data_IF_170848086040
#
_entry.id   IF_170848086040
#
_cell.length_a   1.000
_cell.length_b   1.000
_cell.length_c   1.000
_cell.angle_alpha   90.00
_cell.angle_beta   90.00
_cell.angle_gamma   90.00
#
_symmetry.space_group_name_H-M   'P 1'
#
loop_
_entity.id
_entity.type
_entity.pdbx_description
1 polymer ?
#
# COMPACT_ATOMS: atom_id res chain seq x y z
N UNK A 1 10.60 -18.37 -32.38
CA UNK A 1 10.02 -19.09 -31.53
C UNK A 1 10.38 -19.97 -30.68
N UNK A 2 9.95 -19.58 -29.58
CA UNK A 2 10.86 -20.35 -28.56
C UNK A 2 9.82 -21.87 -28.39
N UNK A 3 9.95 -22.90 -27.96
CA UNK A 3 9.61 -24.18 -27.48
C UNK A 3 8.67 -23.66 -26.28
N UNK A 4 7.46 -24.03 -26.09
CA UNK A 4 6.84 -23.93 -24.66
C UNK A 4 7.23 -24.89 -23.89
N UNK A 5 7.69 -24.30 -22.73
CA UNK A 5 8.82 -24.89 -21.41
C UNK A 5 10.32 -25.57 -22.27
N UNK A 6 10.71 -24.77 -22.84
CA UNK A 6 12.05 -24.99 -23.21
C UNK A 6 13.25 -25.28 -22.17
N UNK A 7 13.92 -26.96 -22.13
CA UNK A 7 14.81 -26.95 -21.28
C UNK A 7 15.75 -25.71 -21.19
N UNK A 8 15.99 -25.27 -22.16
CA UNK A 8 17.75 -24.36 -22.66
C UNK A 8 17.11 -22.94 -21.86
N UNK A 9 16.03 -22.71 -21.53
CA UNK A 9 15.48 -21.62 -21.25
C UNK A 9 15.11 -21.18 -19.33
N UNK A 10 15.32 -22.56 -19.21
CA UNK A 10 14.10 -23.01 -17.31
C UNK A 10 15.52 -22.45 -16.41
N UNK A 11 17.01 -22.53 -16.69
CA UNK A 11 17.63 -21.58 -15.84
C UNK A 11 17.39 -20.40 -15.33
N UNK A 12 17.02 -19.79 -16.82
CA UNK A 12 16.54 -18.46 -16.49
C UNK A 12 15.61 -18.26 -15.81
N UNK A 13 14.48 -19.26 -15.73
CA UNK A 13 13.06 -18.88 -15.07
C UNK A 13 13.36 -19.70 -13.30
N UNK A 14 13.90 -20.35 -12.96
CA UNK A 14 14.17 -20.32 -12.17
C UNK A 14 15.08 -19.24 -10.99
N UNK A 15 16.46 -18.66 -11.64
CA UNK A 15 16.38 -17.89 -11.25
C UNK A 15 16.34 -16.44 -11.05
N UNK A 16 15.55 -16.18 -12.36
CA UNK A 16 14.40 -14.90 -11.93
C UNK A 16 13.45 -15.37 -10.60
N UNK A 17 12.99 -16.42 -10.60
CA UNK A 17 12.33 -16.50 -9.64
C UNK A 17 13.10 -16.27 -8.04
N UNK A 18 13.50 -16.38 -8.53
CA UNK A 18 15.16 -16.46 -6.96
C UNK A 18 14.82 -15.42 -6.40
N UNK A 19 15.54 -14.30 -7.83
CA UNK A 19 15.54 -12.74 -7.86
C UNK A 19 14.32 -12.28 -7.32
N UNK A 20 13.56 -12.16 -8.15
CA UNK A 20 12.57 -11.58 -7.70
C UNK A 20 11.89 -11.68 -6.36
N UNK A 21 12.01 -13.30 -5.52
CA UNK A 21 11.33 -13.42 -4.14
C UNK A 21 12.42 -12.48 -3.33
N UNK A 22 13.78 -12.32 -4.01
CA UNK A 22 15.03 -11.14 -3.15
C UNK A 22 14.31 -9.66 -3.10
N UNK A 23 14.05 -9.17 -4.51
CA UNK A 23 13.41 -7.94 -4.39
C UNK A 23 12.40 -8.08 -3.90
N UNK A 24 10.90 -8.69 -3.95
CA UNK A 24 9.45 -8.58 -3.07
C UNK A 24 10.34 -8.59 -1.70
N UNK A 25 10.81 -9.65 -1.24
CA UNK A 25 11.59 -9.31 0.08
C UNK A 25 12.34 -7.84 0.54
N UNK A 26 13.43 -7.23 -0.33
CA UNK A 26 13.77 -5.60 -0.29
C UNK A 26 12.49 -5.11 -0.16
N UNK A 27 11.45 -5.27 -0.79
CA UNK A 27 9.91 -4.17 -1.04
C UNK A 27 9.53 -4.13 0.30
N UNK A 28 9.69 -5.70 0.74
CA UNK A 28 8.59 -5.39 1.92
C UNK A 28 9.30 -5.06 3.30
N UNK A 29 10.39 -5.27 3.19
CA UNK A 29 11.44 -4.84 4.37
C UNK A 29 11.63 -3.08 4.20
N UNK A 30 11.46 -2.66 3.14
CA UNK A 30 11.90 -1.36 3.34
C UNK A 30 9.67 -0.16 3.59
N UNK A 31 9.03 -0.81 2.29
CA UNK A 31 7.68 -0.20 2.13
C UNK A 31 6.55 -0.05 3.26
N UNK A 32 6.81 -1.25 3.87
CA UNK A 32 5.91 -1.43 4.65
C UNK A 32 5.52 -0.53 6.04
N UNK A 33 6.78 0.36 6.23
CA UNK A 33 6.81 1.02 7.25
C UNK A 33 5.83 2.64 6.80
N UNK A 34 5.71 2.44 5.15
CA UNK A 34 4.58 3.49 4.96
C UNK A 34 3.43 3.60 5.44
N UNK A 35 2.98 2.67 5.55
CA UNK A 35 1.38 2.15 6.07
C UNK A 35 1.45 2.17 7.43
N UNK A 36 2.16 1.22 8.65
CA UNK A 36 2.26 0.74 9.94
C UNK A 36 3.03 1.72 10.66
N UNK A 37 4.11 3.12 9.64
CA UNK A 37 4.58 3.40 10.76
C UNK A 37 3.74 4.76 12.14
N UNK A 38 3.11 5.05 11.17
CA UNK A 38 2.14 6.46 12.16
C UNK A 38 1.95 5.18 13.51
N UNK A 39 0.87 4.70 12.91
CA UNK A 39 0.68 3.52 13.79
C UNK A 39 1.20 3.01 14.65
N UNK A 40 2.37 1.87 14.45
CA UNK A 40 3.20 1.74 15.33
C UNK A 40 4.27 3.11 16.32
N UNK A 41 4.37 3.86 15.39
CA UNK A 41 5.21 5.09 16.33
C UNK A 41 3.94 5.86 17.43
N UNK A 42 2.85 5.98 17.08
CA UNK A 42 2.05 6.67 18.34
C UNK A 42 1.68 5.56 19.45
N UNK A 43 1.98 4.40 19.27
CA UNK A 43 1.82 2.86 19.96
C UNK A 43 0.58 2.55 19.88
N UNK A 44 -0.54 3.18 19.07
CA UNK A 44 -1.82 2.50 18.56
C UNK A 44 -1.56 1.06 18.11
N UNK A 45 -0.37 0.59 17.31
CA UNK A 45 -0.42 -0.73 17.19
C UNK A 45 0.91 -1.68 18.08
N UNK A 46 0.74 -2.77 18.35
CA UNK A 46 2.18 -3.36 18.72
C UNK A 46 2.99 -3.33 17.06
N UNK A 47 4.48 -4.12 17.28
CA UNK A 47 4.67 -4.21 16.19
C UNK A 47 4.05 -5.66 15.48
N UNK A 48 4.28 -6.60 16.25
CA UNK A 48 3.34 -7.50 16.02
C UNK A 48 1.99 -7.79 15.42
N UNK A 49 1.58 -6.83 15.84
CA UNK A 49 -0.06 -7.01 15.26
C UNK A 49 0.12 -6.04 13.61
N UNK A 50 0.78 -5.18 13.70
CA UNK A 50 1.06 -4.71 12.51
C UNK A 50 1.64 -5.75 11.12
N UNK A 51 2.46 -6.13 12.23
CA UNK A 51 3.21 -7.41 10.71
C UNK A 51 1.88 -8.26 10.33
N UNK A 52 1.17 -8.26 10.80
CA UNK A 52 -0.17 -9.56 11.12
C UNK A 52 -1.09 -9.19 10.49
N UNK A 53 -1.65 -7.88 9.96
CA UNK A 53 -2.22 -7.10 9.77
C UNK A 53 -1.78 -6.79 8.04
N UNK A 54 -0.19 -6.63 7.93
CA UNK A 54 0.45 -5.83 6.63
C UNK A 54 0.46 -7.30 5.51
N UNK A 55 0.97 -8.26 6.59
CA UNK A 55 0.96 -9.69 5.79
C UNK A 55 -0.65 -10.11 4.93
N UNK A 56 -1.29 -9.51 5.76
CA UNK A 56 -3.36 -10.19 5.11
C UNK A 56 -3.47 -9.13 4.19
N UNK A 57 -3.31 -7.43 3.89
CA UNK A 57 -3.74 -6.49 3.37
C UNK A 57 -2.80 -6.23 2.48
N UNK A 58 -1.32 -6.81 2.60
CA UNK A 58 -0.40 -6.50 1.15
C UNK A 58 -0.99 -7.80 0.39
N UNK A 59 -0.86 -8.91 0.86
CA UNK A 59 -1.60 -9.91 -0.07
C UNK A 59 -2.89 -9.86 -0.81
N UNK A 60 -4.15 -9.51 0.41
CA UNK A 60 -5.42 -9.00 -0.48
C UNK A 60 -5.12 -8.22 -1.67
N UNK A 61 -4.86 -7.06 -1.09
CA UNK A 61 -4.13 -6.20 -2.20
C UNK A 61 -3.86 -6.82 -3.46
N UNK A 62 -2.49 -6.94 -3.62
CA UNK A 62 -2.12 -8.00 -4.37
C UNK A 62 -2.63 -8.57 -5.42
N UNK A 63 -3.63 -9.85 -4.87
CA UNK A 63 -4.49 -10.33 -5.53
C UNK A 63 -5.52 -9.93 -6.10
N UNK A 64 -6.22 -8.66 -5.62
CA UNK A 64 -7.41 -7.75 -6.08
C UNK A 64 -7.39 -6.79 -6.79
N UNK A 65 -5.74 -6.28 -6.92
CA UNK A 65 -5.55 -5.15 -7.50
C UNK A 65 -4.54 -4.55 -8.50
N UNK A 66 -3.66 -6.29 -8.20
CA UNK A 66 -2.13 -6.17 -8.43
C UNK A 66 -1.74 -6.42 -10.31
N UNK A 67 -3.11 -7.58 -10.50
CA UNK A 67 -2.82 -7.86 -12.19
C UNK A 67 -2.29 -5.96 -13.09
N UNK A 68 -3.14 -5.27 -12.61
CA UNK A 68 -3.74 -4.12 -13.46
C UNK A 68 -2.12 -3.41 -13.90
N UNK A 69 -1.70 -3.02 -12.44
CA UNK A 69 -0.59 -2.76 -12.10
C UNK A 69 0.90 -3.54 -12.84
N UNK A 70 0.85 -4.67 -13.15
CA UNK A 70 1.54 -5.85 -13.79
C UNK A 70 1.35 -5.99 -15.14
N UNK A 71 0.24 -5.95 -15.63
CA UNK A 71 -0.18 -5.78 -17.00
C UNK A 71 1.00 -4.42 -17.94
N UNK A 72 0.42 -3.10 -16.98
CA UNK A 72 1.19 -1.74 -17.35
C UNK A 72 2.53 -1.70 -17.32
N UNK A 73 3.06 -2.15 -16.35
CA UNK A 73 4.65 -2.79 -16.34
C UNK A 73 5.43 -3.66 -17.03
N UNK A 74 4.27 -4.42 -18.08
CA UNK A 74 4.46 -5.57 -18.69
C UNK A 74 4.27 -5.22 -20.12
N UNK A 75 3.64 -4.35 -20.48
CA UNK A 75 3.20 -3.78 -21.67
C UNK A 75 2.78 -2.60 -22.34
N UNK A 76 3.53 -1.70 -21.51
CA UNK A 76 3.56 -0.34 -21.96
C UNK A 76 4.52 0.18 -21.80
N UNK A 77 5.74 -0.22 -21.46
CA UNK A 77 7.33 0.23 -21.25
C UNK A 77 7.83 0.34 -22.02
N UNK A 78 7.75 -0.60 -22.74
CA UNK A 78 8.44 -1.10 -24.05
C UNK A 78 7.94 -1.52 -24.90
N UNK A 79 8.22 -2.19 -25.94
CA UNK A 79 7.34 -2.55 -27.69
C UNK A 79 7.80 -4.04 -27.53
N UNK A 80 6.86 -4.76 -27.26
CA UNK A 80 7.12 -6.51 -26.94
C UNK A 80 7.32 -6.85 -28.58
N UNK A 81 6.24 -6.03 -29.61
CA UNK A 81 7.30 -6.29 -31.02
C UNK A 81 7.90 -6.63 -31.46
N UNK A 82 9.39 -5.59 -31.27
CA UNK A 82 10.52 -5.87 -31.25
C UNK A 82 11.36 -6.37 -30.94
N UNK A 83 10.90 -7.77 -29.87
CA UNK A 83 11.28 -8.48 -29.49
C UNK A 83 10.79 -10.52 -30.10
N UNK A 84 9.87 -9.61 -30.96
CA UNK A 84 9.54 -10.98 -31.98
C UNK A 84 10.77 -12.30 -32.32
N UNK A 85 11.12 -13.18 -32.62
CA UNK A 85 11.70 -14.19 -32.23
C UNK A 85 12.98 -13.86 -31.30
N UNK A 86 13.14 -12.79 -30.76
CA UNK A 86 13.88 -12.73 -29.95
C UNK A 86 13.82 -12.63 -28.26
N UNK A 87 12.96 -13.55 -28.42
CA UNK A 87 12.32 -14.00 -26.68
C UNK A 87 13.04 -14.01 -25.41
N UNK A 88 14.03 -15.30 -25.86
CA UNK A 88 15.17 -15.24 -25.08
C UNK A 88 15.88 -13.71 -24.36
N UNK A 89 16.45 -12.78 -25.20
CA UNK A 89 16.65 -11.85 -25.16
C UNK A 89 15.73 -11.16 -24.34
N UNK A 90 14.82 -10.64 -24.45
CA UNK A 90 13.26 -10.48 -23.74
C UNK A 90 13.33 -11.34 -22.20
N UNK A 91 13.33 -12.15 -22.07
CA UNK A 91 13.62 -13.31 -20.79
C UNK A 91 14.96 -12.86 -20.37
N UNK A 92 15.75 -12.21 -20.85
CA UNK A 92 17.39 -12.11 -20.17
C UNK A 92 17.34 -10.57 -19.74
N UNK A 93 16.56 -9.74 -20.02
CA UNK A 93 15.95 -8.00 -20.20
C UNK A 93 15.11 -7.74 -18.57
N UNK A 94 14.37 -8.87 -18.90
CA UNK A 94 13.68 -9.25 -17.41
C UNK A 94 14.43 -9.51 -16.20
N UNK A 95 15.31 -10.72 -16.26
CA UNK A 95 15.86 -11.28 -15.24
C UNK A 95 17.14 -9.86 -14.85
N UNK A 96 17.63 -9.54 -15.66
CA UNK A 96 18.39 -8.31 -15.64
C UNK A 96 17.78 -6.81 -15.09
N UNK A 97 16.86 -6.97 -15.12
CA UNK A 97 15.68 -5.86 -14.45
C UNK A 97 15.60 -6.63 -13.40
N UNK A 98 15.13 -6.93 -12.81
CA UNK A 98 14.73 -7.98 -11.63
C UNK A 98 16.05 -8.26 -10.47
N UNK A 99 17.21 -8.37 -11.16
CA UNK A 99 18.24 -8.57 -10.34
C UNK A 99 18.78 -6.78 -10.14
N UNK A 100 18.57 -5.90 -10.96
CA UNK A 100 19.50 -4.81 -10.87
C UNK A 100 18.37 -3.96 -9.71
N UNK A 101 17.07 -3.98 -9.87
CA UNK A 101 16.34 -3.72 -9.03
C UNK A 101 16.36 -4.06 -7.33
N UNK A 102 16.37 -5.57 -7.59
CA UNK A 102 16.75 -6.02 -6.22
C UNK A 102 17.85 -5.39 -5.20
N UNK A 103 19.26 -5.59 -6.10
CA UNK A 103 20.62 -5.57 -5.71
C UNK A 103 20.55 -4.02 -4.94
N UNK A 104 19.54 -2.99 -5.77
CA UNK A 104 19.43 -1.75 -5.56
C UNK A 104 19.06 -1.54 -4.44
N UNK A 105 17.79 -1.99 -4.53
CA UNK A 105 16.81 -1.95 -3.44
C UNK A 105 17.19 -3.19 -1.96
N UNK A 106 18.32 -3.94 -1.67
CA UNK A 106 18.53 -4.67 -0.87
C UNK A 106 19.81 -3.39 -0.07
N UNK A 107 20.72 -2.75 -1.23
CA UNK A 107 21.55 -1.80 -0.64
C UNK A 107 20.98 -0.34 0.23
N UNK A 108 19.66 -0.52 -0.55
CA UNK A 108 19.31 1.03 -0.09
C UNK A 108 18.61 0.76 1.47
N UNK A 109 17.90 -0.97 1.48
CA UNK A 109 17.33 -1.15 2.92
C UNK A 109 18.97 -1.09 3.78
N UNK A 110 19.79 -1.72 3.08
CA UNK A 110 20.93 -1.60 4.28
C UNK A 110 21.56 -0.37 4.79
N UNK A 111 21.31 0.53 3.60
CA UNK A 111 21.48 1.88 4.04
C UNK A 111 20.36 3.24 5.00
N UNK A 112 19.55 2.00 4.73
CA UNK A 112 18.00 2.91 5.55
C UNK A 112 17.39 3.85 4.97
N UNK A 113 17.88 3.51 4.11
CA UNK A 113 17.45 5.24 2.77
C UNK A 113 15.72 4.41 2.31
N UNK A 114 14.68 5.58 2.65
CA UNK A 114 13.80 5.26 1.73
C UNK A 114 13.88 5.25 0.44
N UNK A 115 13.28 4.45 -0.49
CA UNK A 115 13.32 4.37 -1.88
C UNK A 115 12.12 4.22 -2.35
N UNK A 116 12.31 4.52 -4.13
CA UNK A 116 11.11 3.88 -4.78
C UNK A 116 11.29 2.88 -5.76
N UNK A 117 10.60 1.63 -4.77
CA UNK A 117 10.53 0.09 -6.12
C UNK A 117 10.23 0.41 -7.53
N UNK A 118 9.04 1.54 -7.46
CA UNK A 118 8.51 1.63 -9.42
C UNK A 118 9.94 2.33 -10.12
N UNK A 119 10.20 3.45 -9.20
CA UNK A 119 11.57 3.49 -10.35
C UNK A 119 12.42 2.61 -10.27
N UNK A 120 13.03 2.13 -9.40
CA UNK A 120 13.67 1.14 -9.71
C UNK A 120 13.52 -0.09 -10.54
N UNK A 121 12.62 -0.44 -11.00
CA UNK A 121 12.21 -1.32 -12.12
C UNK A 121 12.02 -0.50 -13.01
N UNK A 122 11.02 0.21 -12.95
CA UNK A 122 11.53 1.21 -14.29
C UNK A 122 12.54 1.58 -15.16
N UNK A 123 13.54 1.92 -14.07
CA UNK A 123 14.75 2.57 -14.76
C UNK A 123 15.16 1.50 -15.10
N UNK A 124 15.21 -0.07 -14.30
CA UNK A 124 16.04 -1.10 -14.57
C UNK A 124 15.56 -1.39 -16.44
N UNK A 125 14.32 -1.85 -16.32
CA UNK A 125 13.55 -1.81 -17.45
C UNK A 125 13.67 -1.40 -18.84
N UNK A 126 13.92 0.37 -18.65
CA UNK A 126 14.99 1.24 -19.85
C UNK A 126 15.95 1.13 -20.02
N UNK A 127 17.04 0.56 -18.78
CA UNK A 127 18.52 0.16 -18.84
C UNK A 127 18.87 -0.50 -19.80
N UNK A 128 17.92 -1.72 -19.94
CA UNK A 128 18.29 -3.00 -20.46
C UNK A 128 17.35 -3.05 -22.13
N UNK A 129 16.71 -2.28 -21.87
CA UNK A 129 15.86 -2.10 -23.15
C UNK A 129 16.57 -1.32 -23.75
N UNK A 130 17.42 0.43 -23.74
CA UNK A 130 18.55 0.69 -24.32
C UNK A 130 19.69 -0.20 -24.64
N UNK A 131 20.17 -0.64 -24.25
CA UNK A 131 21.21 -1.49 -24.37
C UNK A 131 20.65 -2.52 -25.30
N UNK A 132 19.58 -3.13 -25.09
CA UNK A 132 19.11 -4.63 -26.64
C UNK A 132 18.61 -3.76 -27.93
N UNK A 133 18.17 -2.68 -27.44
CA UNK A 133 17.38 -2.34 -28.81
C UNK A 133 17.52 -0.19 -29.14
N UNK A 134 18.23 0.15 -28.14
CA UNK A 134 18.37 1.85 -28.27
C UNK A 134 17.25 2.55 -27.68
N UNK A 135 17.40 3.41 -27.98
CA UNK A 135 16.30 4.52 -27.41
C UNK A 135 14.84 4.35 -28.20
N UNK A 136 15.16 3.96 -29.31
CA UNK A 136 13.76 3.64 -30.24
C UNK A 136 13.04 2.60 -29.84
N UNK A 137 13.61 1.74 -28.60
CA UNK A 137 12.70 0.30 -27.79
C UNK A 137 12.23 0.82 -27.00
N UNK A 138 11.50 2.72 -26.45
CA UNK A 138 10.80 3.00 -25.58
C UNK A 138 9.72 3.66 -25.65
N UNK A 139 8.70 3.39 -25.30
CA UNK A 139 7.12 4.31 -25.39
C UNK A 139 7.73 5.68 -25.13
N UNK A 140 8.01 6.42 -25.31
CA UNK A 140 7.89 8.11 -24.79
C UNK A 140 7.15 8.44 -24.48
N UNK A 141 5.93 8.32 -25.46
CA UNK A 141 4.46 8.74 -25.07
C UNK A 141 4.00 7.85 -23.34
N UNK A 142 4.09 6.72 -23.15
CA UNK A 142 3.86 6.21 -22.25
C UNK A 142 4.55 6.77 -20.89
N UNK A 143 6.22 6.70 -20.92
CA UNK A 143 7.13 6.81 -20.63
C UNK A 143 6.94 8.25 -19.95
N UNK A 144 6.32 9.50 -20.91
CA UNK A 144 6.05 10.44 -20.51
C UNK A 144 5.03 10.87 -18.90
N UNK A 145 3.80 9.77 -19.49
CA UNK A 145 2.85 9.76 -18.50
C UNK A 145 3.12 8.90 -17.39
N UNK A 146 4.01 8.48 -16.84
CA UNK A 146 4.55 7.60 -16.00
C UNK A 146 5.15 8.48 -15.42
N UNK A 147 6.34 9.53 -15.88
CA UNK A 147 6.93 10.39 -15.23
C UNK A 147 5.89 11.45 -14.63
N UNK A 148 4.90 12.11 -15.02
CA UNK A 148 4.48 13.10 -15.09
C UNK A 148 3.37 12.58 -13.45
N UNK A 149 2.92 11.04 -13.66
CA UNK A 149 2.31 10.54 -12.69
C UNK A 149 2.80 10.33 -11.43
N UNK A 150 4.56 10.19 -10.97
CA UNK A 150 5.67 10.77 -9.98
C UNK A 150 5.38 11.91 -9.38
N UNK A 151 5.06 12.79 -9.86
CA UNK A 151 5.26 14.36 -9.61
C UNK A 151 3.70 14.61 -9.38
N UNK A 152 2.60 14.26 -9.70
CA UNK A 152 1.28 14.53 -9.56
C UNK A 152 0.39 13.72 -8.89
N UNK A 153 1.02 12.80 -8.12
CA UNK A 153 0.66 11.39 -7.03
C UNK A 153 1.12 12.34 -5.82
N UNK A 154 2.36 12.60 -5.88
CA UNK A 154 2.53 13.22 -4.38
C UNK A 154 1.95 14.78 -4.05
N UNK A 155 2.05 15.68 -5.23
CA UNK A 155 1.47 16.88 -5.04
C UNK A 155 -0.07 16.62 -4.97
N UNK A 156 -1.27 16.02 -5.50
CA UNK A 156 -2.12 15.82 -5.14
C UNK A 156 -2.61 14.80 -3.50
N UNK A 157 -1.92 14.24 -3.57
CA UNK A 157 -2.41 13.62 -1.74
C UNK A 157 -1.47 14.62 -0.85
N UNK A 158 -0.65 15.70 -1.31
CA UNK A 158 -0.50 16.52 -0.15
C UNK A 158 -1.69 17.44 -0.28
N UNK A 159 -2.06 18.36 -1.29
CA UNK A 159 -3.62 18.95 -1.32
C UNK A 159 -4.96 18.26 -0.82
N UNK A 160 -5.06 16.94 -1.17
CA UNK A 160 -6.00 15.89 0.22
C UNK A 160 -5.91 16.17 1.00
N UNK A 161 -4.41 15.99 1.81
CA UNK A 161 -4.27 15.85 3.18
C UNK A 161 -4.45 16.98 3.81
N UNK A 162 -4.23 17.74 2.97
CA UNK A 162 -4.22 19.41 3.78
C UNK A 162 -6.00 19.65 3.50
N UNK A 163 -6.85 19.35 2.49
CA UNK A 163 -7.96 19.72 2.39
C UNK A 163 -8.81 18.74 4.02
N UNK A 164 -8.54 17.59 3.43
CA UNK A 164 -8.74 16.53 4.64
C UNK A 164 -8.75 17.51 6.43
N UNK A 165 -7.43 17.72 6.56
CA UNK A 165 -7.22 17.83 7.60
C UNK A 165 -7.92 19.48 7.75
N UNK A 166 -8.14 20.33 7.18
CA UNK A 166 -8.90 21.50 7.30
C UNK A 166 -10.21 21.31 7.77
N UNK A 167 -10.77 20.43 6.88
CA UNK A 167 -12.46 20.07 7.14
C UNK A 167 -12.33 19.46 8.54
N UNK A 168 -11.50 18.53 8.60
CA UNK A 168 -11.37 17.62 10.25
C UNK A 168 -11.10 18.90 11.61
N UNK A 169 -10.05 19.92 11.28
CA UNK A 169 -10.15 20.82 11.99
C UNK A 169 -11.22 22.16 12.47
N UNK A 170 -12.09 21.86 10.82
CA UNK A 170 -13.11 22.82 10.93
C UNK A 170 -14.73 22.16 11.86
N UNK A 171 -14.35 21.06 11.21
CA UNK A 171 -16.42 20.32 11.71
C UNK A 171 -15.64 19.92 13.03
N UNK A 172 -14.78 18.89 13.30
CA UNK A 172 -14.48 17.99 14.48
C UNK A 172 -13.73 18.93 15.49
N UNK A 173 -12.25 19.74 15.52
CA UNK A 173 -11.51 20.07 16.51
C UNK A 173 -12.15 21.01 16.94
N UNK A 174 -12.65 22.15 16.18
CA UNK A 174 -13.19 23.56 16.35
C UNK A 174 -14.61 23.78 17.32
N UNK A 175 -15.05 22.41 17.56
CA UNK A 175 -16.40 22.34 18.31
C UNK A 175 -16.54 22.21 19.44
N UNK A 176 -17.50 22.62 20.43
CA UNK A 176 -17.87 22.81 22.05
C UNK A 176 -17.11 21.34 22.58
N UNK A 177 -17.71 20.55 22.02
CA UNK A 177 -17.35 18.89 22.35
C UNK A 177 -16.78 18.09 20.86
N UNK A 178 -15.24 18.41 20.76
CA UNK A 178 -14.99 17.84 19.72
C UNK A 178 -14.66 15.86 19.41
N UNK A 179 -15.06 15.65 20.74
CA UNK A 179 -15.21 14.03 20.77
C UNK A 179 -16.17 13.38 20.28
N UNK A 180 -17.66 13.83 20.68
CA UNK A 180 -19.19 13.86 20.59
C UNK A 180 -19.20 14.06 18.39
N UNK A 181 -18.38 15.25 18.33
CA UNK A 181 -18.58 15.57 16.97
C UNK A 181 -17.97 14.43 16.23
N UNK A 182 -16.48 13.95 16.30
CA UNK A 182 -15.18 13.02 15.56
C UNK A 182 -16.26 11.75 15.98
N UNK A 183 -17.05 11.48 16.96
CA UNK A 183 -17.56 10.38 17.06
C UNK A 183 -18.85 10.17 15.89
N UNK A 184 -19.11 11.06 15.62
CA UNK A 184 -20.44 11.47 15.46
C UNK A 184 -20.05 11.80 13.24
N UNK A 185 -18.57 12.01 13.12
CA UNK A 185 -18.07 11.65 11.73
C UNK A 185 -17.61 10.30 11.01
N UNK A 186 -17.26 9.88 12.39
CA UNK A 186 -16.59 8.43 12.04
C UNK A 186 -17.51 7.84 10.86
N UNK A 187 -18.80 7.35 10.77
CA UNK A 187 -19.65 6.63 10.00
C UNK A 187 -19.14 7.31 8.41
N UNK A 188 -18.60 8.14 8.08
CA UNK A 188 -18.35 9.08 6.77
C UNK A 188 -17.06 8.59 6.52
N UNK A 189 -16.15 8.90 7.24
CA UNK A 189 -14.57 8.33 7.17
C UNK A 189 -14.65 6.82 7.05
N UNK A 190 -15.14 6.30 7.60
CA UNK A 190 -15.34 4.81 7.15
C UNK A 190 -15.91 4.35 5.97
N UNK A 191 -17.23 4.90 5.78
CA UNK A 191 -17.81 4.85 4.22
C UNK A 191 -17.18 5.23 3.50
N UNK A 192 -16.32 6.69 2.83
CA UNK A 192 -16.03 7.08 2.41
C UNK A 192 -14.62 6.15 1.90
N UNK A 193 -13.74 5.48 2.87
CA UNK A 193 -12.34 5.18 2.78
C UNK A 193 -13.14 3.61 1.90
N UNK A 194 -13.76 3.37 2.45
CA UNK A 194 -14.70 1.10 2.09
C UNK A 194 -15.05 2.32 0.24
N UNK A 195 -15.88 2.78 0.37
CA UNK A 195 -15.92 3.37 -0.58
C UNK A 195 -14.52 3.07 -1.93
N UNK A 196 -13.91 3.91 -1.38
CA UNK A 196 -12.57 4.41 -2.64
C UNK A 196 -12.31 2.87 -2.95
N UNK A 197 -11.47 2.19 -1.70
CA UNK A 197 -11.64 1.05 -2.26
C UNK A 197 -12.14 -0.28 -2.93
N UNK A 198 -13.54 -0.42 -2.64
CA UNK A 198 -14.50 -1.01 -3.35
C UNK A 198 -14.36 -0.54 -4.64
N UNK A 199 -14.68 0.39 -4.93
CA UNK A 199 -14.51 1.28 -6.12
C UNK A 199 -13.33 0.77 -6.74
N UNK A 200 -12.10 0.94 -6.50
CA UNK A 200 -11.09 0.07 -7.00
C UNK A 200 -10.78 -1.01 -7.06
N UNK A 201 -11.50 -1.90 -6.60
CA UNK A 201 -11.35 -3.05 -6.45
C UNK A 201 -12.77 -3.76 -7.87
N UNK A 202 -13.60 -3.28 -7.95
CA UNK A 202 -14.76 -3.38 -8.92
C UNK A 202 -13.87 -2.61 -9.61
N UNK A 203 -14.23 -1.35 -10.03
CA UNK A 203 -14.03 -0.71 -11.55
C UNK A 203 -12.66 -1.09 -12.35
N UNK A 204 -12.75 -1.95 -12.96
CA UNK A 204 -11.68 -2.55 -13.86
C UNK A 204 -11.03 -3.52 -13.24
N UNK A 205 -11.40 -4.12 -12.26
CA UNK A 205 -11.20 -5.34 -11.26
C UNK A 205 -10.56 -6.73 -11.72
N UNK A 206 -9.98 -7.46 -10.95
CA UNK A 206 -9.57 -8.82 -11.09
C UNK A 206 -10.16 -9.52 -12.39
N UNK A 207 -9.29 -10.06 -13.48
CA UNK A 207 -10.11 -10.99 -14.58
C UNK A 207 -10.13 -12.14 -13.87
N UNK A 208 -9.80 -12.61 -12.85
CA UNK A 208 -9.25 -13.79 -12.30
C UNK A 208 -10.96 -13.77 -11.33
N UNK A 209 -11.18 -12.71 -10.70
CA UNK A 209 -13.07 -12.72 -10.01
C UNK A 209 -14.10 -12.52 -11.38
N UNK A 210 -13.86 -12.18 -12.79
CA UNK A 210 -14.24 -11.56 -13.88
C UNK A 210 -14.52 -10.13 -13.18
N UNK A 211 -14.44 -9.29 -12.29
CA UNK A 211 -14.47 -7.89 -12.24
C UNK A 211 -14.16 -6.90 -13.36
N UNK A 212 -13.21 -7.53 -14.18
CA UNK A 212 -12.89 -6.61 -15.39
C UNK A 212 -13.48 -6.09 -16.48
N UNK A 213 -15.26 -6.85 -16.36
CA UNK A 213 -16.28 -6.62 -17.44
C UNK A 213 -17.55 -5.58 -16.66
N UNK A 214 -17.48 -4.73 -15.55
CA UNK A 214 -18.25 -4.49 -14.58
C UNK A 214 -18.26 -2.93 -15.17
N UNK A 215 -19.42 -2.37 -15.90
CA UNK A 215 -19.59 -0.99 -16.15
C UNK A 215 -19.53 -0.38 -14.85
N UNK A 216 -18.89 0.98 -15.27
CA UNK A 216 -18.72 1.78 -14.04
C UNK A 216 -20.15 2.24 -13.34
N UNK A 217 -20.64 2.27 -13.65
CA UNK A 217 -22.20 2.73 -12.96
C UNK A 217 -22.48 1.68 -11.51
N UNK A 218 -22.53 0.22 -12.20
CA UNK A 218 -22.50 -0.93 -11.25
C UNK A 218 -21.19 -0.82 -10.32
N UNK A 219 -20.16 -0.53 -10.43
CA UNK A 219 -19.24 -0.63 -9.74
C UNK A 219 -19.40 0.65 -8.98
N UNK A 220 -19.50 1.79 -9.13
CA UNK A 220 -20.14 2.63 -8.35
C UNK A 220 -21.20 2.15 -7.40
N UNK A 221 -22.39 1.79 -8.15
CA UNK A 221 -23.21 1.56 -6.81
C UNK A 221 -23.48 0.18 -6.03
N UNK A 222 -22.59 -0.74 -6.27
CA UNK A 222 -22.12 -1.73 -5.59
C UNK A 222 -21.06 -0.99 -4.56
N UNK A 223 -20.25 -0.07 -4.90
CA UNK A 223 -19.38 0.19 -4.09
C UNK A 223 -20.12 1.29 -3.00
N UNK A 224 -21.05 2.44 -3.75
CA UNK A 224 -22.18 2.90 -2.88
C UNK A 224 -23.15 2.14 -1.40
N UNK A 225 -23.41 1.09 -1.97
CA UNK A 225 -24.23 0.17 -1.53
C UNK A 225 -23.36 -0.19 0.26
N UNK A 226 -22.24 -0.89 -0.77
CA UNK A 226 -21.43 -1.09 0.95
C UNK A 226 -21.09 -0.40 1.92
N UNK A 227 -20.67 0.37 1.16
CA UNK A 227 -20.03 2.15 2.00
C UNK A 227 -21.23 2.45 2.75
N UNK A 228 -22.32 2.54 2.50
CA UNK A 228 -23.19 3.27 3.22
C UNK A 228 -23.93 1.91 4.17
N UNK A 229 -23.77 0.71 3.79
CA UNK A 229 -24.02 -0.64 5.03
C UNK A 229 -22.78 -0.73 5.89
N UNK A 230 -21.66 0.06 6.04
CA UNK A 230 -21.00 -0.47 6.69
C UNK A 230 -20.63 1.15 7.64
N UNK A 231 -21.33 2.55 7.09
CA UNK A 231 -21.27 3.56 7.40
C UNK A 231 -22.80 3.16 8.81
N UNK A 232 -23.64 2.65 8.33
CA UNK A 232 -24.62 2.08 9.41
C UNK A 232 -24.37 0.65 10.68
N UNK A 233 -22.92 0.30 9.64
CA UNK A 233 -22.73 -0.72 10.81
C UNK A 233 -22.14 0.07 12.41
N UNK A 234 -20.79 1.03 11.35
CA UNK A 234 -20.20 1.72 12.30
C UNK A 234 -21.02 2.85 13.34
N UNK A 235 -22.20 3.56 12.60
CA UNK A 235 -23.17 3.91 13.38
C UNK A 235 -23.76 3.19 14.62
N UNK A 236 -24.01 2.16 14.45
CA UNK A 236 -25.17 1.51 15.59
C UNK A 236 -24.37 0.90 16.41
N UNK A 237 -23.18 0.21 16.02
CA UNK A 237 -22.22 -0.70 17.31
C UNK A 237 -21.43 0.06 17.13
N UNK A 238 -20.55 0.79 16.57
CA UNK A 238 -18.82 1.08 16.83
C UNK A 238 -19.13 2.29 18.20
N UNK A 239 -19.84 3.40 17.36
CA UNK A 239 -20.18 4.76 17.97
C UNK A 239 -21.10 4.67 19.36
N UNK A 240 -21.97 4.30 19.74
CA UNK A 240 -22.23 3.76 21.00
C UNK A 240 -21.56 3.13 22.02
N UNK A 241 -20.59 2.27 21.52
CA UNK A 241 -19.55 1.33 22.11
C UNK A 241 -18.29 2.70 22.69
N UNK A 242 -17.97 3.21 21.62
CA UNK A 242 -16.90 4.19 22.00
C UNK A 242 -17.29 5.15 22.84
N UNK A 243 -18.58 5.54 22.63
CA UNK A 243 -19.29 6.96 23.58
C UNK A 243 -19.36 6.03 24.86
N UNK A 244 -19.52 5.17 25.47
CA UNK A 244 -19.10 4.23 26.48
C UNK A 244 -18.29 3.83 27.00
N UNK A 245 -17.17 3.46 26.47
CA UNK A 245 -16.04 3.48 26.92
C UNK A 245 -15.22 5.02 27.07
N UNK A 246 -15.56 5.64 26.54
CA UNK A 246 -15.29 7.61 26.76
C UNK A 246 -15.61 7.85 28.09
N UNK A 247 -16.72 7.43 28.60
CA UNK A 247 -17.86 7.60 29.81
C UNK A 247 -17.06 7.10 30.87
N UNK A 248 -16.71 5.70 30.90
CA UNK A 248 -16.18 4.64 31.74
C UNK A 248 -14.77 4.61 32.20
N UNK A 249 -14.33 5.78 31.07
CA UNK A 249 -12.70 5.96 31.09
C UNK A 249 -12.75 7.15 31.94
N UNK A 250 -13.36 8.71 31.77
CA UNK A 250 -13.39 9.81 32.01
C UNK A 250 -13.98 9.28 33.72
N UNK A 251 -15.07 8.25 34.19
CA UNK A 251 -15.18 8.10 35.68
C UNK A 251 -13.93 6.87 36.48
N UNK A 252 -13.08 6.92 35.50
CA UNK A 252 -11.90 6.35 36.39
C UNK A 252 -10.98 7.01 36.71
N UNK A 253 -10.82 8.16 35.61
CA UNK A 253 -9.56 9.27 35.99
C UNK A 253 -10.24 10.16 37.00
N UNK A 254 -11.48 10.23 37.23
CA UNK A 254 -12.23 10.82 38.35
C UNK A 254 -11.99 10.56 39.67
N UNK A 255 -12.31 9.27 40.11
CA UNK A 255 -11.98 8.43 40.67
C UNK A 255 -10.06 8.14 41.18
N UNK A 256 -9.76 8.29 40.22
CA UNK A 256 -8.18 8.51 40.43
C UNK A 256 -7.96 9.84 40.91
N UNK A 257 -8.41 11.11 40.23
CA UNK A 257 -8.37 12.50 40.96
C UNK A 257 -8.20 12.43 42.46
N UNK A 258 -9.75 11.54 42.69
CA UNK A 258 -9.91 12.27 43.93
C UNK A 258 -8.58 10.95 45.24
N UNK A 259 -8.09 10.20 45.03
CA UNK A 259 -6.93 9.53 45.57
C UNK A 259 -5.36 10.26 44.91
N UNK A 260 -5.36 11.19 45.67
CA UNK A 260 -4.05 11.83 45.15
C UNK A 260 -2.71 11.65 46.01
N UNK A 261 -2.54 10.19 45.65
CA UNK A 261 -0.92 9.85 45.33
C UNK A 261 -0.55 9.53 44.06
N UNK A 262 0.45 10.74 43.90
CA UNK A 262 1.15 10.68 42.69
C UNK A 262 0.49 11.34 41.87
N UNK A 263 0.67 12.78 41.72
CA UNK A 263 -0.17 13.53 40.23
C UNK A 263 1.60 14.24 40.07
N UNK A 264 2.04 14.18 38.68
CA UNK A 264 3.33 14.74 38.64
C UNK A 264 2.83 16.15 37.91
N UNK A 265 3.07 16.75 38.01
CA UNK A 265 3.01 18.25 37.80
C UNK A 265 3.44 19.35 36.61
N UNK A 266 3.70 18.73 35.67
CA UNK A 266 4.41 18.82 34.41
C UNK A 266 4.18 18.36 33.37
N UNK A 267 2.70 17.93 33.32
CA UNK A 267 2.01 17.53 31.71
C UNK A 267 1.22 18.82 31.57
N UNK A 268 2.21 19.01 30.33
CA UNK A 268 1.85 20.18 29.45
C UNK A 268 0.29 19.92 28.49
N UNK A 269 -1.02 20.80 28.82
CA UNK A 269 -1.68 20.33 28.01
C UNK A 269 -2.06 20.77 26.75
N UNK A 270 -1.64 19.48 26.15
CA UNK A 270 -1.83 19.75 24.47
C UNK A 270 -3.55 19.34 24.17
N UNK A 271 -3.57 19.98 23.53
CA UNK A 271 -4.82 19.99 22.48
C UNK A 271 -5.33 18.39 22.19
N UNK A 272 -4.73 17.64 23.35
CA UNK A 272 -4.83 15.77 23.15
C UNK A 272 -5.43 15.63 24.48
N UNK A 273 -6.00 16.81 24.81
CA UNK A 273 -6.22 16.50 26.66
C UNK A 273 -7.65 15.73 26.97
N UNK A 274 -8.52 15.44 25.31
CA UNK A 274 -9.72 14.49 26.00
C UNK A 274 -9.65 13.18 25.57
N UNK A 275 -9.65 12.23 26.38
CA UNK A 275 -9.29 10.63 25.99
C UNK A 275 -10.86 10.01 24.86
N UNK A 276 -11.54 10.52 24.38
CA UNK A 276 -12.76 10.49 23.63
C UNK A 276 -11.95 10.76 22.17
N UNK A 277 -11.58 11.85 21.74
CA UNK A 277 -10.51 12.30 20.65
C UNK A 277 -9.04 11.99 20.58
N UNK A 278 -8.57 10.95 21.86
CA UNK A 278 -7.87 9.86 21.61
C UNK A 278 -7.97 8.76 20.47
N UNK A 279 -8.79 7.92 21.23
CA UNK A 279 -9.29 6.68 21.01
C UNK A 279 -10.20 7.01 19.51
N UNK A 280 -10.80 7.82 18.79
CA UNK A 280 -11.38 7.75 17.73
C UNK A 280 -10.14 7.69 16.69
N UNK A 281 -9.02 9.27 17.40
CA UNK A 281 -7.77 8.87 16.05
C UNK A 281 -7.34 7.88 16.60
N UNK A 282 -6.79 6.83 17.26
CA UNK A 282 -6.39 5.66 17.19
C UNK A 282 -7.50 4.56 15.71
N UNK A 283 -8.73 4.82 16.40
CA UNK A 283 -9.66 3.65 15.32
C UNK A 283 -9.22 4.00 13.91
N UNK A 284 -9.51 5.04 14.22
CA UNK A 284 -8.93 5.79 12.33
C UNK A 284 -7.97 5.98 11.57
N UNK A 285 -6.76 6.02 12.34
CA UNK A 285 -5.12 5.25 12.56
C UNK A 285 -4.99 3.88 11.95
N UNK A 286 -5.81 3.03 12.62
CA UNK A 286 -5.91 1.59 12.28
C UNK A 286 -6.16 1.17 11.04
N UNK A 287 -7.52 1.62 10.81
CA UNK A 287 -8.60 1.88 9.26
C UNK A 287 -7.19 1.73 8.16
N UNK A 288 -6.72 3.26 8.55
CA UNK A 288 -5.98 4.19 6.89
C UNK A 288 -4.68 3.52 7.19
N UNK A 289 -4.40 2.58 7.96
CA UNK A 289 -2.91 1.62 8.02
C UNK A 289 -3.70 0.81 7.27
N UNK A 290 -4.56 -0.17 7.38
CA UNK A 290 -4.72 -1.22 6.78
C UNK A 290 -5.20 -1.13 5.05
N UNK A 291 -6.04 0.09 5.30
CA UNK A 291 -6.11 0.20 3.44
C UNK A 291 -4.96 1.38 2.98
N UNK A 292 -4.01 1.47 3.48
CA UNK A 292 -2.89 2.15 2.93
C UNK A 292 -1.76 0.88 2.38
N UNK A 293 -1.81 -0.35 3.42
CA UNK A 293 -1.47 -1.75 3.26
C UNK A 293 -2.12 -2.84 2.14
N UNK A 294 -2.99 -2.02 2.01
CA UNK A 294 -3.90 -2.73 1.18
C UNK A 294 -3.39 -2.35 -0.23
N UNK A 295 -3.80 -0.91 -0.72
CA UNK A 295 -3.44 -0.21 -1.87
C UNK A 295 -2.00 -0.69 -2.33
N UNK A 296 -0.95 -0.27 -0.94
CA UNK A 296 0.32 -1.41 -1.03
C UNK A 296 0.64 -2.31 -1.95
N UNK A 297 -0.18 -2.96 -1.19
CA UNK A 297 0.01 -4.35 -1.68
C UNK A 297 0.18 -4.92 -2.77
N UNK A 298 -1.11 -3.82 -3.63
CA UNK A 298 -1.66 -3.96 -5.33
C UNK A 298 -0.86 -3.56 -5.63
N UNK A 299 0.16 -2.59 -5.68
CA UNK A 299 0.91 -1.64 -6.59
C UNK A 299 2.23 -1.96 -6.76
N UNK A 300 2.88 -2.79 -5.31
CA UNK A 300 4.42 -2.87 -4.79
C UNK A 300 4.80 -4.17 -5.35
N UNK A 301 3.48 -5.41 -5.10
CA UNK A 301 3.80 -6.41 -6.04
C UNK A 301 4.12 -6.48 -7.00
N UNK A 302 2.83 -5.93 -7.73
CA UNK A 302 3.09 -5.65 -8.90
C UNK A 302 4.65 -5.43 -9.73
N UNK A 303 5.46 -4.42 -9.22
CA UNK A 303 6.25 -3.83 -9.22
C UNK A 303 7.00 -4.94 -9.05
N UNK A 304 7.67 -5.48 -8.40
CA UNK A 304 8.31 -6.73 -7.56
C UNK A 304 8.27 -7.89 -9.06
N UNK A 305 7.18 -8.34 -9.29
CA UNK A 305 6.55 -9.79 -10.07
C UNK A 305 6.52 -9.26 -11.45
N UNK A 306 6.03 -7.99 -12.12
CA UNK A 306 5.86 -7.80 -13.68
C UNK A 306 7.00 -8.52 -14.29
N UNK A 307 8.24 -8.52 -14.16
CA UNK A 307 9.40 -9.23 -14.93
C UNK A 307 9.32 -10.79 -15.14
N UNK A 308 8.75 -10.90 -13.60
CA UNK A 308 8.98 -12.40 -13.69
C UNK A 308 7.74 -13.09 -14.35
N UNK A 309 6.18 -12.37 -14.05
CA UNK A 309 5.18 -12.75 -15.49
C UNK A 309 5.42 -12.36 -16.57
N UNK A 310 6.09 -11.23 -17.20
CA UNK A 310 6.36 -11.50 -18.67
C UNK A 310 7.49 -12.55 -19.39
N UNK A 311 8.43 -13.30 -18.10
CA UNK A 311 9.34 -14.28 -18.32
C UNK A 311 8.48 -15.54 -18.25
N UNK A 312 7.09 -15.37 -17.36
CA UNK A 312 6.94 -16.85 -16.97
C UNK A 312 5.52 -16.87 -18.26
N UNK A 313 5.55 -15.66 -18.72
CA UNK A 313 4.20 -16.39 -20.19
C UNK A 313 5.23 -16.39 -21.36
N UNK A 314 6.22 -15.85 -21.52
CA UNK A 314 7.25 -16.72 -22.43
C UNK A 314 7.48 -17.95 -22.39
N UNK A 315 8.15 -18.19 -21.11
CA UNK A 315 8.27 -19.60 -21.16
C UNK A 315 7.38 -20.64 -21.38
N UNK A 316 6.23 -20.24 -20.84
CA UNK A 316 4.60 -20.86 -21.20
C UNK A 316 4.04 -21.01 -22.52
N UNK A 317 4.79 -19.89 -23.58
CA UNK A 317 4.32 -19.85 -24.95
C UNK A 317 2.99 -19.06 -24.90
N UNK A 318 2.38 -18.35 -24.22
CA UNK A 318 1.56 -17.43 -24.36
C UNK A 318 2.09 -15.77 -23.45
N UNK A 319 2.58 -15.25 -24.30
CA UNK A 319 2.81 -14.00 -24.07
C UNK A 319 2.20 -12.75 -23.63
N UNK A 320 0.95 -12.91 -24.52
CA UNK A 320 -0.27 -11.76 -24.13
C UNK A 320 -1.45 -12.57 -23.20
N UNK A 321 -0.69 -13.09 -22.40
CA UNK A 321 -2.17 -14.18 -21.45
C UNK A 321 -1.74 -12.75 -20.43
N UNK A 322 -3.04 -12.72 -19.36
CA UNK A 322 -3.56 -12.69 -18.14
C UNK A 322 -1.98 -12.97 -16.77
N UNK A 323 -1.69 -11.90 -16.42
CA UNK A 323 -1.05 -12.60 -14.69
C UNK A 323 -1.26 -13.38 -14.01
N UNK A 324 -0.80 -14.60 -14.03
CA UNK A 324 -1.65 -15.36 -12.84
C UNK A 324 -1.31 -15.39 -11.27
N UNK A 325 -2.20 -15.51 -11.14
CA UNK A 325 -2.78 -15.02 -9.74
C UNK A 325 -1.67 -15.81 -8.98
N UNK A 326 -1.26 -17.04 -8.95
CA UNK A 326 -0.42 -17.41 -8.02
C UNK A 326 0.96 -16.65 -8.03
N UNK A 327 1.29 -15.86 -9.07
CA UNK A 327 1.95 -15.50 -9.22
C UNK A 327 2.41 -14.06 -8.55
N UNK A 328 1.18 -13.34 -8.24
CA UNK A 328 0.81 -12.30 -7.52
C UNK A 328 0.92 -12.54 -5.81
N UNK A 329 0.31 -13.75 -5.91
CA UNK A 329 0.59 -14.47 -4.30
C UNK A 329 1.96 -14.24 -3.70
N UNK A 330 2.60 -15.28 -4.59
CA UNK A 330 4.23 -15.64 -4.78
C UNK A 330 5.19 -14.24 -4.16
N UNK A 331 4.72 -12.94 -4.88
CA UNK A 331 5.28 -11.65 -4.59
C UNK A 331 5.08 -10.91 -3.06
N UNK A 332 3.57 -11.14 -3.26
CA UNK A 332 3.37 -11.21 -1.65
C UNK A 332 3.20 -11.85 -0.47
N UNK A 333 3.75 -13.03 -0.81
CA UNK A 333 4.90 -13.96 0.26
C UNK A 333 6.31 -13.75 0.33
N UNK A 334 6.61 -13.15 -0.97
CA UNK A 334 8.49 -12.44 -0.53
C UNK A 334 7.99 -10.88 0.20
N UNK A 335 7.13 -10.21 -0.16
CA UNK A 335 7.26 -9.22 0.59
C UNK A 335 6.57 -9.52 2.28
N UNK A 336 5.75 -10.28 2.64
CA UNK A 336 5.77 -10.38 4.00
C UNK A 336 6.61 -11.13 4.49
N UNK A 337 7.58 -11.83 3.80
CA UNK A 337 8.74 -12.45 4.34
C UNK A 337 9.77 -11.48 4.68
N UNK A 338 10.07 -10.32 4.04
CA UNK A 338 10.91 -9.05 3.82
C UNK A 338 10.67 -8.32 5.48
N UNK A 339 9.15 -7.96 5.06
CA UNK A 339 8.60 -7.14 6.58
C UNK A 339 8.96 -7.95 7.90
N UNK A 340 8.37 -9.28 8.03
CA UNK A 340 8.69 -10.16 9.40
C UNK A 340 9.97 -10.25 9.28
N UNK A 341 11.18 -10.26 9.12
CA UNK A 341 12.65 -10.68 9.13
C UNK A 341 13.03 -9.03 8.68
N UNK A 342 13.16 -7.95 8.20
CA UNK A 342 13.84 -6.75 8.08
C UNK A 342 13.10 -6.03 8.59
N UNK A 343 11.60 -5.42 8.11
CA UNK A 343 11.09 -4.18 7.85
C UNK A 343 10.51 -4.17 9.19
N UNK A 344 10.37 -4.69 10.73
CA UNK A 344 10.53 -4.74 11.53
C UNK A 344 11.71 -3.27 12.08
N UNK A 345 12.79 -3.39 11.75
CA UNK A 345 13.67 -2.57 12.04
C UNK A 345 13.30 -0.85 11.60
N UNK A 346 12.65 -1.06 9.98
CA UNK A 346 12.19 0.28 9.47
C UNK A 346 11.38 1.00 9.83
N UNK A 347 10.10 -0.20 10.23
CA UNK A 347 8.84 0.18 11.04
C UNK A 347 9.36 1.29 12.59
N UNK A 348 9.75 0.66 13.03
CA UNK A 348 10.64 1.31 14.96
C UNK A 348 11.78 2.72 14.13
N UNK A 349 12.38 2.20 13.31
CA UNK A 349 13.23 3.70 13.20
C UNK A 349 12.09 5.02 12.80
N UNK A 350 11.19 4.88 11.40
CA UNK A 350 10.55 5.53 11.25
C UNK A 350 9.36 6.14 11.99
N UNK A 351 8.98 5.36 12.67
CA UNK A 351 7.73 5.68 14.08
C UNK A 351 8.29 6.46 15.12
N UNK A 352 9.65 6.27 15.36
CA UNK A 352 10.46 7.32 16.18
C UNK A 352 10.40 8.39 15.77
N UNK A 353 10.69 8.95 14.77
CA UNK A 353 10.55 9.70 13.92
C UNK A 353 9.62 10.90 14.03
N UNK A 354 8.18 9.87 13.50
CA UNK A 354 7.10 10.16 13.30
C UNK A 354 6.43 10.13 14.46
N UNK A 355 6.69 9.71 15.85
CA UNK A 355 6.07 9.91 16.83
C UNK A 355 6.42 11.89 17.47
N UNK A 356 6.83 12.37 17.07
CA UNK A 356 7.07 14.00 17.46
C UNK A 356 5.71 14.74 16.98
N UNK A 357 4.70 14.09 16.15
CA UNK A 357 4.06 14.53 15.10
C UNK A 357 2.49 14.33 16.61
N UNK A 358 1.78 15.55 15.82
CA UNK A 358 0.25 14.99 16.67
C UNK A 358 -0.59 14.07 16.04
N UNK A 359 -1.38 12.83 16.93
CA UNK A 359 -2.09 11.53 16.52
C UNK A 359 -2.72 12.56 15.21
N UNK A 360 -3.72 13.58 15.74
CA UNK A 360 -4.57 14.01 15.00
C UNK A 360 -3.96 14.55 13.50
N UNK A 361 -2.70 15.32 13.24
CA UNK A 361 -2.12 15.51 12.03
C UNK A 361 -1.39 14.02 11.40
N UNK A 362 -1.31 13.08 12.15
CA UNK A 362 -0.60 11.39 11.28
C UNK A 362 -1.94 11.03 11.03
N UNK A 363 -3.07 10.76 11.56
CA UNK A 363 -4.39 10.76 10.76
C UNK A 363 -4.32 11.22 9.10
N UNK A 364 -4.44 12.48 9.05
CA UNK A 364 -4.57 13.10 7.64
C UNK A 364 -3.59 12.49 6.46
N UNK A 365 -2.51 11.82 6.69
CA UNK A 365 -1.06 11.52 6.23
C UNK A 365 -1.83 9.70 5.23
N UNK A 366 -2.03 9.29 5.92
CA UNK A 366 -2.46 7.84 5.54
C UNK A 366 -3.95 7.56 5.17
N UNK A 367 -5.04 8.88 4.83
CA UNK A 367 -6.03 8.88 4.57
C UNK A 367 -6.14 9.56 3.04
#
# INVERSE_FOLDING_TARGET
MLEAYSNAVVWIVVFSFLVAFFLAFGVGANDVANSFGTSVGSKVLTLRQACILATIFEILGALLMGYKVSDTVRKEIFDLEMYTDEEKLLMMGNLAALFGSAVWNIVATFLKLPISGTHSIIGAILGFTCVAKGFRGIRWKTLGFIVASWFLSPLLSGLVSVAIFLLIRRFILSKENPGDAGLTALPLFYGFTVFVNVISVVLDGSPVLRLDNIPAWLAATVSGVVAILIAIIIRVQVVPRERQKGVSSREQNELSVENPIAADENAEVSDDSRPEVANLFKSLQVMTAIFGSFAHGGNDVSNTIAPLVSLWLIYANNPDGETPAWLLIYGGVGISAGLWIMGRKVIETMGKDLSKITPTSQLCVPF
#
